data_IF_911032473204
#
_entry.id   IF_911032473204
#
_cell.length_a   1.000
_cell.length_b   1.000
_cell.length_c   1.000
_cell.angle_alpha   90.00
_cell.angle_beta   90.00
_cell.angle_gamma   90.00
#
_symmetry.space_group_name_H-M   'P 1'
#
loop_
_entity.id
_entity.type
_entity.pdbx_description
1 polymer ?
#
# COMPACT_ATOMS: atom_id res chain seq x y z
N UNK A 1 -12.75 -1.46 -13.56
CA UNK A 1 -11.33 -2.26 -13.02
C UNK A 1 -10.76 -2.02 -11.51
N UNK A 2 -10.25 -2.71 -10.93
CA UNK A 2 -9.27 -2.61 -9.98
C UNK A 2 -8.09 -2.36 -10.46
N UNK A 3 -7.89 -0.78 -9.44
CA UNK A 3 -6.43 -0.53 -9.58
C UNK A 3 -5.87 -0.65 -8.43
N UNK A 4 -4.50 -1.50 -8.48
CA UNK A 4 -3.84 -1.76 -7.17
C UNK A 4 -1.94 -0.93 -8.00
N UNK A 5 -1.73 -1.15 -6.65
CA UNK A 5 -0.46 -0.49 -6.37
C UNK A 5 0.50 -0.94 -5.34
N UNK A 6 1.89 -0.97 -6.13
CA UNK A 6 2.88 -1.96 -4.85
C UNK A 6 3.71 -1.21 -4.58
N UNK A 7 4.53 -0.88 -3.56
CA UNK A 7 5.52 -0.03 -3.54
C UNK A 7 6.24 -1.09 -2.19
N UNK A 8 7.89 -1.03 -2.33
CA UNK A 8 8.62 -2.20 -1.73
C UNK A 8 9.31 -0.70 -0.76
N UNK A 9 9.43 -1.14 0.80
CA UNK A 9 10.05 -0.41 1.61
C UNK A 9 11.10 0.52 1.34
N UNK A 10 11.87 -0.37 1.52
CA UNK A 10 13.18 -0.25 0.51
C UNK A 10 13.20 0.90 -0.74
N UNK A 11 12.08 0.98 -1.40
CA UNK A 11 12.11 2.11 -2.80
C UNK A 11 11.82 3.78 -1.89
N UNK A 12 11.42 3.65 -0.55
CA UNK A 12 11.48 4.97 -0.11
C UNK A 12 9.96 5.38 0.21
N UNK A 13 10.19 6.40 0.92
CA UNK A 13 8.59 7.32 1.21
C UNK A 13 7.79 8.39 0.43
N UNK A 14 8.56 8.72 -0.43
CA UNK A 14 8.60 10.06 -1.21
C UNK A 14 8.03 9.51 -2.39
N UNK A 15 7.78 8.30 -3.03
CA UNK A 15 6.41 8.17 -4.04
C UNK A 15 5.41 8.92 -4.61
N UNK A 16 4.80 9.53 -3.26
CA UNK A 16 3.21 9.79 -3.63
C UNK A 16 3.83 11.43 -4.12
N UNK A 17 5.23 12.07 -3.64
CA UNK A 17 5.59 13.51 -4.16
C UNK A 17 5.95 13.08 -5.03
N UNK A 18 6.60 12.17 -5.73
CA UNK A 18 6.88 12.60 -7.48
C UNK A 18 5.96 12.06 -8.60
N UNK A 19 4.80 10.82 -8.02
CA UNK A 19 3.45 10.67 -8.88
C UNK A 19 2.50 10.65 -8.40
N UNK A 20 2.33 11.73 -8.05
CA UNK A 20 0.48 12.07 -7.20
C UNK A 20 -0.54 11.58 -8.15
N UNK A 21 -0.56 11.77 -9.48
CA UNK A 21 -1.51 11.53 -10.03
C UNK A 21 -2.06 9.55 -10.24
N UNK A 22 -0.97 9.03 -9.76
CA UNK A 22 -0.61 7.76 -9.72
C UNK A 22 -1.09 7.09 -8.62
N UNK A 23 -1.05 7.53 -7.45
CA UNK A 23 -2.14 7.32 -5.94
C UNK A 23 -3.48 7.91 -6.24
N UNK A 24 -3.35 9.49 -6.95
CA UNK A 24 -4.97 9.33 -6.22
C UNK A 24 -6.00 8.71 -7.22
N UNK A 25 -5.48 7.83 -8.31
CA UNK A 25 -6.71 6.57 -8.63
C UNK A 25 -6.70 5.55 -8.54
N UNK A 26 -5.86 4.84 -7.72
CA UNK A 26 -5.89 3.89 -7.29
C UNK A 26 -6.65 3.29 -6.21
N UNK A 27 -7.08 2.33 -6.41
CA UNK A 27 -8.33 1.90 -5.49
C UNK A 27 -7.72 0.75 -4.15
N UNK A 28 -5.84 0.44 -4.14
CA UNK A 28 -5.33 -0.31 -3.37
C UNK A 28 -3.88 0.10 -3.05
N UNK A 29 -3.34 0.53 -2.01
CA UNK A 29 -1.67 0.42 -2.05
C UNK A 29 -1.15 -0.82 -1.55
N UNK A 30 -0.19 -1.90 -1.86
CA UNK A 30 0.58 -2.77 -1.24
C UNK A 30 1.77 -1.71 -1.08
N UNK A 31 2.00 -1.82 0.34
CA UNK A 31 3.48 -1.52 1.05
C UNK A 31 3.88 -3.29 1.65
N UNK A 32 4.95 -3.47 0.51
CA UNK A 32 5.48 -4.66 0.13
C UNK A 32 7.16 -4.27 1.54
N UNK A 33 7.14 -5.79 2.29
CA UNK A 33 8.50 -5.71 2.63
C UNK A 33 8.80 -4.82 3.69
N UNK A 34 7.94 -5.03 4.55
CA UNK A 34 7.98 -4.16 6.07
C UNK A 34 8.48 -4.60 6.87
N UNK A 35 8.86 -5.65 6.96
CA UNK A 35 9.99 -6.35 7.49
C UNK A 35 11.01 -5.79 7.51
N UNK A 36 11.37 -4.60 6.60
CA UNK A 36 12.51 -3.91 6.76
C UNK A 36 12.15 -2.38 7.51
N UNK A 37 10.76 -2.10 7.69
CA UNK A 37 10.53 -1.04 8.79
C UNK A 37 11.37 -1.23 10.38
N UNK A 38 11.50 0.23 10.56
CA UNK A 38 12.51 0.21 11.46
C UNK A 38 14.34 -0.14 11.99
N UNK A 39 14.34 -1.02 10.61
CA UNK A 39 16.13 -1.46 10.35
C UNK A 39 16.62 -0.57 9.90
N UNK A 40 17.97 -0.52 10.51
CA UNK A 40 19.37 0.74 9.26
C UNK A 40 19.11 0.46 8.26
N UNK A 41 18.67 -0.61 7.28
CA UNK A 41 18.18 -0.22 5.85
C UNK A 41 17.79 0.54 5.09
N UNK A 42 16.67 1.04 6.00
CA UNK A 42 15.94 2.43 5.12
C UNK A 42 15.43 2.79 6.30
N UNK A 43 15.16 4.56 5.96
CA UNK A 43 14.67 5.51 7.34
C UNK A 43 13.13 5.50 6.51
N UNK A 44 12.49 4.75 5.59
CA UNK A 44 11.06 5.20 5.55
C UNK A 44 9.70 4.94 6.49
N UNK A 45 9.09 6.02 6.39
CA UNK A 45 8.02 6.07 7.30
C UNK A 45 6.53 6.00 6.82
N UNK A 46 6.30 5.43 7.27
CA UNK A 46 5.13 4.22 6.77
C UNK A 46 3.95 5.21 7.32
N UNK A 47 3.69 5.99 8.49
CA UNK A 47 2.87 7.05 8.89
C UNK A 47 2.69 8.05 7.95
N UNK A 48 4.01 8.91 7.53
CA UNK A 48 4.32 9.72 6.89
C UNK A 48 3.61 9.36 5.47
N UNK A 49 4.03 7.90 4.75
CA UNK A 49 3.52 7.94 3.78
C UNK A 49 1.83 7.72 3.28
N UNK A 50 1.43 7.59 4.43
CA UNK A 50 0.02 7.02 4.70
C UNK A 50 -0.64 8.53 4.55
N UNK A 51 -0.46 9.82 5.24
CA UNK A 51 -0.48 10.96 5.27
C UNK A 51 -0.48 11.15 3.53
N UNK A 52 0.24 11.49 3.14
CA UNK A 52 0.62 11.78 1.64
C UNK A 52 -0.02 11.17 0.91
N UNK A 53 -0.59 10.24 0.81
CA UNK A 53 -1.47 9.30 0.09
C UNK A 53 -2.76 9.75 0.18
N UNK A 54 -3.07 9.60 1.87
CA UNK A 54 -4.56 9.87 1.77
C UNK A 54 -4.69 11.35 1.54
N UNK A 55 -3.77 12.49 1.33
CA UNK A 55 -4.40 13.68 0.50
C UNK A 55 -4.19 13.99 -1.28
N UNK A 56 -3.88 12.95 -1.35
CA UNK A 56 -4.26 12.47 -2.85
C UNK A 56 -5.33 11.70 -2.87
N UNK A 57 -5.67 10.83 -2.26
CA UNK A 57 -6.81 9.93 -2.23
C UNK A 57 -7.18 9.00 -0.41
N UNK A 58 -8.51 9.97 -0.53
CA UNK A 58 -8.87 9.64 0.69
C UNK A 58 -9.51 8.36 0.83
N UNK A 59 -10.02 7.79 0.10
CA UNK A 59 -10.24 6.05 0.14
C UNK A 59 -9.74 5.09 -0.29
N UNK A 60 -8.29 5.14 -0.67
CA UNK A 60 -7.69 4.15 -0.93
C UNK A 60 -6.88 3.26 0.57
N UNK A 61 -7.26 2.30 0.55
CA UNK A 61 -6.98 1.14 0.96
C UNK A 61 -5.32 0.71 0.96
N UNK A 62 -5.01 1.12 2.29
CA UNK A 62 -3.33 1.21 2.37
C UNK A 62 -3.11 -0.48 3.25
N UNK A 63 -2.19 -1.30 2.68
CA UNK A 63 -1.98 -3.05 3.51
C UNK A 63 -0.63 -2.87 3.47
N UNK A 64 -0.05 -2.41 4.22
CA UNK A 64 1.23 -3.08 4.81
C UNK A 64 1.34 -4.60 4.86
N UNK A 65 2.14 -5.40 4.09
CA UNK A 65 3.01 -6.59 4.06
C UNK A 65 3.75 -6.95 4.37
N UNK A 66 4.35 -8.00 4.75
CA UNK A 66 5.63 -8.70 4.23
C UNK A 66 5.59 -10.07 3.84
N UNK A 67 5.86 -10.32 2.66
CA UNK A 67 5.61 -11.94 2.33
C UNK A 67 6.95 -12.95 2.99
N UNK A 68 8.33 -12.21 3.66
CA UNK A 68 8.96 -12.61 4.15
C UNK A 68 8.36 -13.78 5.68
N UNK A 69 7.08 -12.97 6.73
CA UNK A 69 6.81 -13.05 7.86
C UNK A 69 5.07 -13.63 7.19
N UNK A 70 5.07 -13.07 6.62
CA UNK A 70 3.27 -13.31 6.41
C UNK A 70 2.54 -12.27 6.71
N UNK A 71 2.92 -11.20 6.94
CA UNK A 71 2.36 -10.36 8.27
C UNK A 71 1.26 -9.45 7.46
N UNK A 72 -0.26 -9.14 7.31
CA UNK A 72 -0.78 -7.94 6.73
C UNK A 72 -1.03 -8.84 5.53
N UNK A 73 -0.57 -10.18 5.10
CA UNK A 73 -1.35 -11.25 3.89
C UNK A 73 -2.65 -11.34 4.23
N UNK A 74 -3.09 -11.77 4.97
CA UNK A 74 -4.60 -12.29 5.24
C UNK A 74 -5.40 -11.00 4.80
N UNK A 75 -5.26 -9.98 5.50
CA UNK A 75 -6.17 -8.55 5.16
C UNK A 75 -6.28 -8.43 3.99
N UNK A 76 -5.06 -8.05 2.94
CA UNK A 76 -5.08 -7.47 1.72
C UNK A 76 -5.69 -9.09 0.85
N UNK A 77 -5.85 -10.18 1.18
CA UNK A 77 -6.41 -11.38 0.13
C UNK A 77 -8.08 -11.41 0.96
N UNK A 78 -8.37 -11.09 1.78
CA UNK A 78 -9.96 -11.09 2.49
C UNK A 78 -10.34 -9.52 1.51
N UNK A 79 -10.01 -8.59 1.67
CA UNK A 79 -10.37 -7.42 1.41
C UNK A 79 -10.60 -7.36 -0.44
N UNK A 80 -9.77 -8.19 -1.06
CA UNK A 80 -9.61 -8.76 -2.26
C UNK A 80 -10.55 -9.46 -3.13
N UNK A 81 -10.77 -10.68 -1.74
CA UNK A 81 -12.01 -11.27 -1.89
C UNK A 81 -13.42 -11.21 -2.18
N UNK A 82 -13.40 -9.82 -1.02
CA UNK A 82 -14.79 -9.08 -0.71
C UNK A 82 -15.01 -8.36 -2.43
N UNK A 83 -13.99 -7.56 -2.92
CA UNK A 83 -14.23 -6.73 -4.18
C UNK A 83 -14.33 -8.03 -5.07
N UNK A 84 -13.92 -8.55 -5.01
CA UNK A 84 -14.22 -9.54 -6.44
C UNK A 84 -15.39 -10.50 -6.06
N UNK A 85 -16.37 -10.59 -5.18
CA UNK A 85 -17.45 -11.26 -4.96
C UNK A 85 -18.37 -9.76 -5.10
N UNK A 86 -18.21 -8.60 -4.90
CA UNK A 86 -19.07 -7.58 -5.30
C UNK A 86 -18.93 -7.36 -6.59
N UNK A 87 -18.01 -7.69 -7.42
CA UNK A 87 -18.04 -6.90 -8.65
C UNK A 87 -18.40 -8.39 -9.66
N UNK A 88 -18.75 -9.16 -8.84
CA UNK A 88 -19.61 -10.28 -9.81
C UNK A 88 -21.13 -10.28 -9.59
N UNK A 89 -21.21 -9.71 -8.85
CA UNK A 89 -22.91 -9.36 -8.87
C UNK A 89 -23.45 -8.49 -10.28
#
# INVERSE_FOLDING_TARGET
ALDVMILSVPEGDDKPLKYPLMFSKCDALIVNKTDFLGTPLTDFDLELLEKRVRKLNREIRIFPLSSRTGEGIKAWTDWLANMATEHNK
#
